data_IF_855135024480
#
_entry.id   IF_855135024480
#
_cell.length_a   1.000
_cell.length_b   1.000
_cell.length_c   1.000
_cell.angle_alpha   90.00
_cell.angle_beta   90.00
_cell.angle_gamma   90.00
#
_symmetry.space_group_name_H-M   'P 1'
#
loop_
_entity.id
_entity.type
_entity.pdbx_description
1 polymer ?
#
# COMPACT_ATOMS: atom_id res chain seq x y z
N UNK A 1 26.98 -54.62 53.50
CA UNK A 1 28.52 -53.24 53.51
C UNK A 1 28.79 -52.71 52.03
N UNK A 2 28.88 -51.15 52.26
CA UNK A 2 28.74 -50.52 51.30
C UNK A 2 28.58 -50.40 49.46
N UNK A 3 27.76 -49.60 49.67
CA UNK A 3 28.10 -48.14 49.43
C UNK A 3 28.50 -47.50 48.64
N UNK A 4 27.95 -47.12 47.24
CA UNK A 4 27.53 -45.79 46.47
C UNK A 4 26.86 -45.48 45.23
N UNK A 5 25.16 -44.70 45.53
CA UNK A 5 24.50 -44.41 44.93
C UNK A 5 25.24 -43.22 44.07
N UNK A 6 26.00 -43.09 42.92
CA UNK A 6 26.34 -41.83 42.38
C UNK A 6 25.04 -40.68 42.00
N UNK A 7 24.46 -39.68 42.29
CA UNK A 7 23.97 -38.51 42.34
C UNK A 7 24.37 -37.76 41.24
N UNK A 8 24.34 -37.45 39.99
CA UNK A 8 24.44 -36.52 38.92
C UNK A 8 23.71 -35.22 39.50
N UNK A 9 24.59 -34.39 40.28
CA UNK A 9 23.74 -32.73 40.40
C UNK A 9 23.93 -31.97 39.48
N UNK A 10 23.39 -31.16 38.37
CA UNK A 10 23.72 -30.17 37.20
C UNK A 10 23.81 -29.07 38.54
N UNK A 11 24.88 -28.28 38.23
CA UNK A 11 24.98 -27.17 38.73
C UNK A 11 24.62 -26.29 37.70
N UNK A 12 23.98 -25.37 37.69
CA UNK A 12 23.63 -24.59 37.20
C UNK A 12 24.40 -23.13 37.65
N UNK A 13 25.31 -22.84 36.58
CA UNK A 13 26.21 -21.71 37.12
C UNK A 13 25.04 -20.42 36.92
N UNK A 14 24.63 -19.43 37.74
CA UNK A 14 23.82 -18.81 37.62
C UNK A 14 24.56 -17.17 37.32
N UNK A 15 25.12 -17.08 36.07
CA UNK A 15 25.68 -15.95 35.88
C UNK A 15 25.09 -14.40 36.26
N UNK A 16 24.07 -14.28 36.97
CA UNK A 16 23.22 -12.79 37.07
C UNK A 16 23.96 -12.62 38.82
N UNK A 17 24.19 -13.37 39.67
CA UNK A 17 24.40 -13.17 41.28
C UNK A 17 25.04 -11.84 41.67
N UNK A 18 25.92 -11.38 40.53
CA UNK A 18 27.03 -10.56 40.59
C UNK A 18 26.16 -8.89 40.36
N UNK A 19 25.43 -9.02 39.35
CA UNK A 19 24.73 -7.87 38.86
C UNK A 19 23.08 -7.41 39.77
N UNK A 20 22.66 -8.35 39.94
CA UNK A 20 21.66 -8.13 41.09
C UNK A 20 21.88 -7.72 42.18
N UNK A 21 23.15 -8.25 42.57
CA UNK A 21 23.51 -7.76 43.81
C UNK A 21 24.24 -6.11 43.75
N UNK A 22 24.94 -5.98 42.95
CA UNK A 22 25.25 -4.47 42.78
C UNK A 22 23.93 -3.88 42.79
N UNK A 23 22.48 -4.33 42.08
CA UNK A 23 21.61 -2.95 41.99
C UNK A 23 20.94 -3.21 43.40
N UNK A 24 20.48 -4.52 44.49
CA UNK A 24 20.10 -4.44 45.48
C UNK A 24 20.91 -3.41 46.55
N UNK A 25 22.35 -3.67 46.68
CA UNK A 25 22.97 -2.66 47.59
C UNK A 25 22.57 -1.19 47.30
N UNK A 26 22.60 -0.99 45.76
CA UNK A 26 22.13 0.09 45.70
C UNK A 26 20.46 0.96 46.23
N UNK A 27 20.00 0.08 45.76
CA UNK A 27 18.88 0.12 46.89
C UNK A 27 18.91 0.58 47.94
N UNK A 28 19.36 -0.43 48.96
CA UNK A 28 18.99 -0.27 50.27
C UNK A 28 20.09 0.99 50.95
N UNK A 29 21.07 1.77 50.13
CA UNK A 29 21.63 2.76 50.05
C UNK A 29 21.17 4.07 50.15
N UNK A 30 19.82 4.54 49.51
CA UNK A 30 18.97 4.96 49.18
C UNK A 30 18.42 5.44 50.25
N UNK A 31 18.15 4.70 51.09
CA UNK A 31 16.79 4.72 52.35
C UNK A 31 17.57 5.16 53.93
N UNK A 32 18.70 4.70 54.23
CA UNK A 32 19.39 5.22 55.43
C UNK A 32 20.27 6.50 55.22
N UNK A 33 19.56 7.72 54.61
CA UNK A 33 20.78 9.10 54.69
C UNK A 33 19.88 10.08 55.42
N UNK A 34 20.28 9.71 56.90
CA UNK A 34 20.13 10.35 58.06
C UNK A 34 20.91 9.93 58.80
N UNK A 35 21.52 10.54 59.50
CA UNK A 35 22.97 10.47 60.72
C UNK A 35 24.31 10.44 60.19
N UNK A 36 24.96 11.24 60.65
CA UNK A 36 26.58 11.99 60.76
C UNK A 36 27.45 11.13 61.19
N UNK A 37 28.51 10.78 60.87
CA UNK A 37 29.65 10.82 61.39
C UNK A 37 30.87 10.22 61.78
N UNK A 38 31.99 9.81 61.78
CA UNK A 38 33.10 8.97 62.38
C UNK A 38 33.28 7.38 62.02
N UNK A 39 33.68 6.88 61.47
CA UNK A 39 35.13 6.03 61.22
C UNK A 39 35.41 5.83 59.92
N UNK A 40 36.71 6.10 59.18
CA UNK A 40 37.64 6.07 58.09
C UNK A 40 37.77 5.05 57.50
N UNK A 41 37.78 4.42 55.86
CA UNK A 41 38.47 3.08 55.65
C UNK A 41 37.26 2.52 55.00
N UNK A 42 36.83 3.27 53.99
CA UNK A 42 36.85 2.19 52.88
C UNK A 42 35.96 3.03 51.23
N UNK A 43 37.27 3.44 50.72
CA UNK A 43 37.19 4.19 49.29
C UNK A 43 36.10 2.91 48.93
N UNK A 44 35.51 3.88 47.89
CA UNK A 44 33.98 2.88 46.94
C UNK A 44 35.08 2.03 46.11
N UNK A 45 34.80 0.69 46.21
CA UNK A 45 35.34 -0.38 45.18
C UNK A 45 35.47 -0.06 43.80
N UNK A 46 34.42 0.92 43.44
CA UNK A 46 33.77 1.06 42.20
C UNK A 46 34.41 2.14 41.47
N UNK A 47 35.07 2.61 40.39
CA UNK A 47 35.81 3.71 39.48
C UNK A 47 35.21 4.76 39.62
N UNK A 48 35.96 5.90 39.93
CA UNK A 48 35.48 7.28 40.40
C UNK A 48 34.43 7.75 39.85
N UNK A 49 33.69 8.32 39.57
CA UNK A 49 33.07 9.23 38.92
C UNK A 49 33.78 10.62 37.93
N UNK A 50 33.96 10.37 36.55
CA UNK A 50 33.99 11.64 36.12
C UNK A 50 35.82 11.72 36.26
N UNK A 51 36.21 10.56 36.50
CA UNK A 51 38.06 10.65 36.17
C UNK A 51 38.65 9.69 35.06
N UNK A 52 37.85 8.82 34.73
CA UNK A 52 38.67 7.63 33.94
C UNK A 52 38.80 8.47 32.28
N UNK A 53 39.81 7.97 31.71
CA UNK A 53 39.77 8.06 30.29
C UNK A 53 39.06 6.70 29.43
N UNK A 54 38.53 6.85 28.65
CA UNK A 54 37.86 5.50 28.20
C UNK A 54 38.76 4.37 27.97
N UNK A 55 39.60 4.47 27.74
CA UNK A 55 41.28 3.34 27.69
C UNK A 55 41.72 2.86 29.56
N UNK A 56 41.10 3.60 30.65
CA UNK A 56 42.25 3.42 31.68
C UNK A 56 41.98 1.62 32.14
N UNK A 57 42.86 1.57 32.50
CA UNK A 57 42.65 0.17 33.16
C UNK A 57 41.21 -0.32 34.56
N UNK A 58 41.18 0.63 35.16
CA UNK A 58 39.93 0.68 36.39
C UNK A 58 38.78 0.70 35.46
N UNK A 59 38.39 1.38 34.38
CA UNK A 59 37.18 0.66 33.58
C UNK A 59 37.19 -0.70 32.80
N UNK A 60 38.25 -1.32 32.63
CA UNK A 60 37.88 -2.21 31.63
C UNK A 60 36.97 -2.86 31.64
N UNK A 61 36.35 -3.25 32.69
CA UNK A 61 35.56 -4.05 33.07
C UNK A 61 34.17 -3.70 32.85
N UNK A 62 33.87 -1.96 32.68
CA UNK A 62 32.60 -1.72 32.30
C UNK A 62 32.75 -1.54 30.76
N UNK A 63 34.16 -1.63 30.28
CA UNK A 63 34.51 -1.50 28.75
C UNK A 63 33.92 -2.79 28.25
N UNK A 64 34.52 -4.00 28.49
CA UNK A 64 33.57 -5.23 28.10
C UNK A 64 32.49 -5.19 28.42
N UNK A 65 31.50 -4.90 29.04
CA UNK A 65 30.45 -4.78 29.44
C UNK A 65 29.97 -3.98 27.80
N UNK A 66 29.99 -2.94 28.08
CA UNK A 66 29.83 -1.68 26.90
C UNK A 66 29.66 -2.43 25.55
N UNK A 67 30.76 -3.04 24.92
CA UNK A 67 31.41 -3.36 23.82
C UNK A 67 30.67 -4.94 24.00
N UNK A 68 30.27 -6.11 24.96
CA UNK A 68 29.02 -6.96 24.76
C UNK A 68 28.08 -6.62 24.55
N UNK A 69 27.33 -5.55 25.33
CA UNK A 69 25.81 -4.74 24.65
C UNK A 69 26.15 -4.09 23.36
N UNK A 70 27.14 -3.57 22.64
CA UNK A 70 26.97 -2.84 21.49
C UNK A 70 27.23 -4.22 20.73
N UNK A 71 27.75 -5.30 20.66
CA UNK A 71 28.04 -5.94 19.86
C UNK A 71 27.12 -6.92 19.50
N UNK A 72 26.42 -7.14 21.04
CA UNK A 72 24.73 -7.79 20.44
C UNK A 72 23.69 -7.31 19.94
N UNK A 73 23.92 -5.73 19.81
CA UNK A 73 23.03 -5.18 19.53
C UNK A 73 23.09 -5.10 18.23
N UNK A 74 24.63 -5.04 17.44
CA UNK A 74 24.87 -5.44 15.96
C UNK A 74 24.31 -6.73 15.32
N UNK A 75 24.67 -7.50 16.28
CA UNK A 75 24.37 -9.31 15.65
C UNK A 75 22.73 -8.99 15.80
N UNK A 76 22.02 -8.76 16.82
CA UNK A 76 20.60 -8.73 16.63
C UNK A 76 19.95 -7.67 15.42
N UNK A 77 20.81 -6.49 15.33
CA UNK A 77 20.29 -5.58 14.07
C UNK A 77 20.48 -6.27 13.00
N UNK A 78 21.76 -6.77 12.70
CA UNK A 78 21.72 -7.67 11.36
C UNK A 78 20.64 -8.56 10.95
N UNK A 79 20.62 -9.82 11.85
CA UNK A 79 19.85 -10.45 11.62
C UNK A 79 18.62 -10.26 11.60
N UNK A 80 18.00 -9.02 12.38
CA UNK A 80 16.49 -8.68 12.38
C UNK A 80 16.52 -7.76 11.10
N UNK A 81 17.61 -7.09 10.23
CA UNK A 81 17.56 -7.15 8.85
C UNK A 81 17.96 -7.87 8.10
N UNK A 82 18.43 -9.06 8.11
CA UNK A 82 17.93 -9.97 7.16
C UNK A 82 16.91 -10.73 6.60
N UNK A 83 15.99 -10.63 7.92
CA UNK A 83 15.16 -11.12 8.47
C UNK A 83 13.23 -10.34 8.18
N UNK A 84 13.93 -9.06 7.99
CA UNK A 84 12.68 -8.04 7.92
C UNK A 84 12.59 -7.30 6.90
N UNK A 85 14.06 -7.06 6.58
CA UNK A 85 14.42 -6.31 5.08
C UNK A 85 14.08 -7.09 4.34
N UNK A 86 14.09 -8.31 3.77
CA UNK A 86 14.08 -9.11 2.65
C UNK A 86 12.26 -9.02 1.97
N UNK A 87 11.35 -9.27 3.49
CA UNK A 87 9.63 -8.91 3.34
C UNK A 87 9.79 -7.65 2.68
N UNK A 88 10.11 -6.44 2.71
CA UNK A 88 9.73 -5.90 2.11
C UNK A 88 10.80 -5.42 0.66
N UNK A 89 11.69 -5.82 0.50
CA UNK A 89 12.06 -6.05 -1.39
C UNK A 89 11.66 -6.89 -1.95
N UNK A 90 11.02 -8.05 -1.20
CA UNK A 90 10.11 -9.14 -2.39
C UNK A 90 8.99 -8.72 -2.37
N UNK A 91 8.37 -7.82 -1.69
CA UNK A 91 6.91 -7.07 -1.81
C UNK A 91 7.04 -6.18 -3.61
N UNK A 92 7.90 -5.77 -4.05
CA UNK A 92 8.28 -4.87 -4.90
C UNK A 92 9.41 -5.82 -5.88
N UNK A 93 10.04 -6.56 -5.52
CA UNK A 93 10.88 -6.81 -6.71
C UNK A 93 10.61 -8.11 -7.54
N UNK A 94 9.24 -8.29 -7.47
CA UNK A 94 9.01 -9.06 -8.69
C UNK A 94 7.18 -8.69 -9.36
N UNK A 95 7.29 -7.23 -9.22
CA UNK A 95 5.81 -7.02 -9.41
C UNK A 95 5.60 -6.51 -10.74
N UNK A 96 6.55 -6.66 -11.35
CA UNK A 96 6.44 -6.59 -13.23
C UNK A 96 5.97 -8.18 -13.52
N UNK A 97 6.53 -9.37 -13.03
CA UNK A 97 6.44 -10.71 -13.32
C UNK A 97 4.63 -10.76 -12.85
N UNK A 98 3.90 -10.28 -12.28
CA UNK A 98 2.65 -10.34 -11.46
C UNK A 98 1.47 -9.21 -12.04
N UNK A 99 1.91 -8.78 -13.33
CA UNK A 99 1.13 -7.72 -13.88
C UNK A 99 -0.20 -8.59 -14.45
N UNK A 100 -0.29 -10.06 -15.14
CA UNK A 100 -0.97 -11.03 -15.45
C UNK A 100 -2.23 -10.85 -14.71
N UNK A 101 -2.06 -10.46 -13.59
CA UNK A 101 -2.57 -10.81 -12.62
C UNK A 101 -3.82 -9.65 -12.51
N UNK A 102 -3.84 -9.09 -13.43
CA UNK A 102 -4.32 -7.44 -13.68
C UNK A 102 -5.33 -7.40 -14.19
N UNK A 103 -6.49 -8.18 -13.78
CA UNK A 103 -7.75 -8.80 -14.98
C UNK A 103 -8.38 -7.29 -15.62
N UNK A 104 -8.86 -7.24 -16.71
CA UNK A 104 -9.52 -6.29 -17.61
C UNK A 104 -10.80 -6.66 -18.04
N UNK A 105 -11.72 -6.17 -18.75
CA UNK A 105 -12.71 -6.38 -19.55
C UNK A 105 -12.74 -5.74 -20.81
N UNK A 106 -12.63 -6.36 -21.70
CA UNK A 106 -13.27 -6.04 -23.09
C UNK A 106 -14.99 -6.21 -23.54
N UNK A 107 -14.93 -5.51 -24.29
CA UNK A 107 -16.49 -5.37 -24.54
C UNK A 107 -16.58 -4.79 -25.99
N UNK A 108 -17.20 -5.66 -26.80
CA UNK A 108 -17.61 -5.01 -28.02
C UNK A 108 -18.83 -4.93 -28.48
N UNK A 109 -19.47 -3.66 -28.45
CA UNK A 109 -20.82 -2.85 -29.41
C UNK A 109 -20.44 -2.66 -30.59
N UNK A 110 -19.41 -2.82 -31.29
CA UNK A 110 -19.37 -2.48 -32.40
C UNK A 110 -20.55 -3.53 -33.47
N UNK A 111 -21.45 -3.21 -34.14
CA UNK A 111 -22.60 -3.57 -34.47
C UNK A 111 -22.91 -5.19 -34.10
N UNK A 112 -23.82 -5.34 -35.29
CA UNK A 112 -24.15 -7.26 -34.76
C UNK A 112 -23.42 -7.70 -35.59
N UNK A 113 -22.83 -8.80 -34.85
CA UNK A 113 -22.09 -10.40 -35.66
C UNK A 113 -21.69 -9.85 -37.26
N UNK A 114 -20.68 -9.44 -36.97
CA UNK A 114 -20.14 -9.25 -39.12
C UNK A 114 -19.68 -8.04 -39.24
N UNK A 115 -20.55 -6.90 -38.70
CA UNK A 115 -20.31 -5.80 -39.52
C UNK A 115 -19.47 -4.69 -38.57
N UNK A 116 -18.88 -5.38 -37.25
CA UNK A 116 -18.37 -4.25 -36.45
C UNK A 116 -16.69 -5.02 -36.79
N UNK A 117 -16.11 -4.51 -37.83
CA UNK A 117 -15.11 -4.54 -37.90
C UNK A 117 -13.63 -4.27 -37.02
N UNK A 118 -13.68 -2.76 -36.86
CA UNK A 118 -13.11 -2.60 -35.55
C UNK A 118 -13.28 -3.05 -33.90
N UNK A 119 -14.65 -3.45 -33.86
CA UNK A 119 -14.95 -4.44 -32.84
C UNK A 119 -14.05 -5.93 -32.64
N UNK A 120 -13.88 -6.46 -33.64
CA UNK A 120 -13.36 -7.39 -33.89
C UNK A 120 -12.16 -7.39 -33.82
N UNK A 121 -11.37 -6.47 -34.61
CA UNK A 121 -9.97 -6.03 -34.22
C UNK A 121 -9.37 -5.80 -32.96
N UNK A 122 -9.97 -5.07 -32.13
CA UNK A 122 -9.46 -4.30 -30.71
C UNK A 122 -10.11 -6.05 -29.78
N UNK A 123 -10.99 -6.92 -30.38
CA UNK A 123 -11.43 -8.16 -28.96
C UNK A 123 -10.18 -9.11 -29.34
N UNK A 124 -9.96 -9.07 -30.80
CA UNK A 124 -8.66 -10.29 -31.33
C UNK A 124 -7.28 -9.61 -30.63
N UNK A 125 -6.76 -7.83 -30.82
CA UNK A 125 -5.79 -7.93 -30.80
C UNK A 125 -5.55 -8.40 -28.59
N UNK A 126 -6.85 -7.92 -27.83
CA UNK A 126 -6.97 -7.82 -26.57
C UNK A 126 -6.90 -9.51 -25.68
N UNK A 127 -7.09 -10.37 -26.60
CA UNK A 127 -7.39 -12.24 -26.39
C UNK A 127 -5.41 -11.99 -26.91
N UNK A 128 -5.25 -11.62 -27.98
CA UNK A 128 -3.57 -12.12 -27.97
C UNK A 128 -2.47 -11.74 -27.05
N UNK A 129 -3.11 -10.13 -26.40
CA UNK A 129 -2.14 -9.60 -26.15
C UNK A 129 -2.42 -10.72 -24.07
N UNK A 130 -3.25 -11.09 -24.00
CA UNK A 130 -3.97 -11.65 -22.76
C UNK A 130 -2.95 -12.99 -22.91
N UNK A 131 -3.30 -13.63 -24.19
CA UNK A 131 -1.76 -14.80 -24.59
C UNK A 131 -0.18 -14.77 -24.70
N UNK A 132 -0.09 -13.68 -24.26
CA UNK A 132 1.45 -12.60 -23.86
C UNK A 132 2.25 -12.62 -25.77
N UNK A 133 1.19 -12.73 -26.56
CA UNK A 133 1.94 -12.55 -28.30
C UNK A 133 2.03 -11.40 -28.01
N UNK A 134 3.57 -11.37 -28.81
CA UNK A 134 3.94 -9.87 -29.50
C UNK A 134 4.10 -8.77 -28.17
N UNK A 135 4.34 -9.10 -27.05
CA UNK A 135 5.37 -8.73 -25.61
C UNK A 135 5.92 -8.77 -24.86
N UNK A 136 6.78 -8.02 -24.11
CA UNK A 136 7.63 -9.16 -23.25
C UNK A 136 6.60 -10.39 -22.57
N UNK A 137 7.71 -11.00 -21.84
CA UNK A 137 6.81 -12.08 -20.91
C UNK A 137 6.42 -11.21 -19.63
N UNK A 138 5.61 -11.40 -19.82
CA UNK A 138 4.70 -10.71 -18.03
C UNK A 138 4.28 -9.80 -18.01
N UNK A 139 4.52 -9.24 -19.18
CA UNK A 139 4.59 -7.33 -19.08
C UNK A 139 2.89 -7.06 -19.82
N UNK A 140 2.07 -7.74 -19.57
CA UNK A 140 0.41 -7.75 -19.68
C UNK A 140 -0.30 -7.88 -19.12
N UNK A 141 -1.91 -7.29 -19.05
CA UNK A 141 -2.81 -7.91 -18.39
C UNK A 141 -3.81 -8.79 -19.12
N UNK A 142 -4.08 -9.15 -17.91
CA UNK A 142 -5.38 -10.15 -18.97
C UNK A 142 -6.87 -9.67 -19.08
N UNK A 143 -6.78 -9.81 -20.03
CA UNK A 143 -8.40 -9.08 -20.89
C UNK A 143 -9.47 -10.45 -20.91
N UNK A 144 -10.57 -10.55 -20.36
CA UNK A 144 -11.76 -11.08 -20.33
C UNK A 144 -12.76 -10.34 -21.53
N UNK A 145 -13.02 -11.41 -22.56
CA UNK A 145 -14.03 -10.85 -23.47
C UNK A 145 -15.14 -10.99 -22.87
N UNK A 146 -16.28 -9.78 -22.64
CA UNK A 146 -17.32 -9.93 -21.89
C UNK A 146 -18.43 -9.50 -22.90
N UNK A 147 -19.45 -10.28 -22.89
CA UNK A 147 -20.50 -9.98 -24.23
C UNK A 147 -21.06 -8.38 -23.54
N UNK A 148 -22.13 -7.55 -24.36
CA UNK A 148 -22.25 -6.16 -24.59
C UNK A 148 -23.62 -6.41 -23.72
N UNK A 149 -24.18 -7.89 -23.43
CA UNK A 149 -25.63 -8.22 -22.59
C UNK A 149 -25.08 -7.82 -21.22
N UNK A 150 -24.31 -8.38 -20.26
CA UNK A 150 -23.32 -8.32 -19.28
C UNK A 150 -23.73 -7.17 -18.49
N UNK A 151 -22.96 -6.20 -19.61
CA UNK A 151 -22.97 -4.94 -19.14
C UNK A 151 -23.51 -4.12 -20.02
N UNK A 152 -24.65 -3.61 -20.27
CA UNK A 152 -25.31 -3.49 -21.03
C UNK A 152 -25.10 -1.55 -21.02
N UNK A 153 -24.74 -0.55 -20.04
CA UNK A 153 -24.53 0.39 -20.22
C UNK A 153 -22.91 1.07 -20.03
N UNK A 154 -23.15 2.25 -20.30
CA UNK A 154 -21.41 2.69 -20.09
C UNK A 154 -21.12 2.89 -18.65
N UNK A 155 -22.62 3.42 -18.01
CA UNK A 155 -22.29 3.46 -16.54
C UNK A 155 -22.31 1.76 -15.65
N UNK A 156 -22.74 0.71 -16.41
CA UNK A 156 -22.63 -0.22 -15.72
C UNK A 156 -21.03 -0.74 -16.03
N UNK A 157 -20.64 -0.60 -17.05
CA UNK A 157 -18.90 -0.67 -17.30
C UNK A 157 -18.80 0.30 -16.13
N UNK A 158 -18.49 1.36 -16.08
CA UNK A 158 -17.75 2.19 -14.77
C UNK A 158 -18.12 2.04 -13.30
N UNK A 159 -19.30 1.73 -13.46
CA UNK A 159 -19.85 1.19 -12.06
C UNK A 159 -19.02 -0.08 -11.39
N UNK A 160 -18.67 -1.54 -12.71
CA UNK A 160 -18.29 -2.93 -12.38
C UNK A 160 -16.15 -2.28 -11.99
N UNK A 161 -15.89 -1.34 -12.58
CA UNK A 161 -14.37 -1.17 -12.50
C UNK A 161 -14.32 -0.24 -11.26
N UNK A 162 -15.21 1.02 -10.99
CA UNK A 162 -15.20 1.06 -9.25
C UNK A 162 -15.68 0.51 -8.35
N UNK A 163 -16.46 -0.85 -8.62
CA UNK A 163 -16.96 -2.29 -7.38
C UNK A 163 -15.34 -2.59 -7.58
N UNK A 164 -14.71 -2.88 -8.39
CA UNK A 164 -13.17 -3.54 -8.14
C UNK A 164 -13.50 -4.79 -8.55
N UNK A 165 -14.43 -5.35 -9.64
CA UNK A 165 -14.79 -6.66 -10.11
C UNK A 165 -13.39 -6.85 -11.32
N UNK A 166 -12.83 -5.22 -12.07
CA UNK A 166 -11.81 -5.31 -12.61
C UNK A 166 -11.13 -4.17 -12.74
N UNK A 167 -9.81 -4.34 -13.11
CA UNK A 167 -8.73 -3.17 -12.96
C UNK A 167 -8.70 -2.06 -14.31
N UNK A 168 -9.57 -2.27 -14.97
CA UNK A 168 -9.52 -1.58 -16.28
C UNK A 168 -10.91 -2.38 -17.00
N UNK A 169 -11.35 -1.56 -17.97
CA UNK A 169 -12.30 -1.96 -19.15
C UNK A 169 -12.09 -1.37 -20.06
N UNK A 170 -11.68 -1.87 -21.23
CA UNK A 170 -12.16 -1.48 -22.80
C UNK A 170 -13.16 -1.55 -23.55
N UNK A 171 -14.13 0.00 -24.06
CA UNK A 171 -15.22 -0.46 -24.45
C UNK A 171 -15.06 0.45 -25.96
N UNK A 172 -15.83 -0.96 -27.01
CA UNK A 172 -15.93 -0.29 -28.28
C UNK A 172 -17.19 -0.04 -28.42
N UNK A 173 -17.61 1.19 -28.65
CA UNK A 173 -18.55 2.03 -28.45
C UNK A 173 -19.73 1.29 -30.17
N UNK A 174 -20.71 1.59 -29.49
CA UNK A 174 -21.79 1.36 -30.29
C UNK A 174 -21.78 1.65 -31.73
N UNK A 175 -21.79 1.25 -33.00
CA UNK A 175 -21.69 1.55 -34.47
C UNK A 175 -20.56 1.72 -35.00
N UNK A 176 -19.62 1.64 -33.94
CA UNK A 176 -18.27 2.64 -34.36
C UNK A 176 -17.85 2.52 -35.80
N UNK A 177 -17.52 1.51 -36.51
CA UNK A 177 -17.60 0.74 -37.13
C UNK A 177 -18.33 1.71 -38.60
N UNK A 178 -19.94 1.54 -38.30
CA UNK A 178 -20.86 2.08 -39.15
C UNK A 178 -20.96 3.70 -39.57
N UNK A 179 -20.79 4.52 -38.28
CA UNK A 179 -20.46 5.81 -38.03
C UNK A 179 -19.26 6.26 -38.78
N UNK A 180 -18.32 5.82 -38.67
CA UNK A 180 -17.31 6.23 -39.36
C UNK A 180 -17.52 6.33 -41.10
N UNK A 181 -18.45 4.87 -41.81
CA UNK A 181 -18.74 4.93 -42.87
C UNK A 181 -19.68 6.21 -43.57
N UNK A 182 -20.46 6.14 -42.69
CA UNK A 182 -21.76 7.04 -42.54
C UNK A 182 -21.20 8.66 -42.54
N UNK A 183 -20.07 8.92 -41.66
CA UNK A 183 -19.49 10.08 -41.79
C UNK A 183 -18.77 10.45 -42.68
N UNK A 184 -17.81 9.66 -43.37
CA UNK A 184 -16.88 9.54 -45.28
C UNK A 184 -17.63 10.04 -46.10
N UNK A 185 -19.09 9.25 -46.09
CA UNK A 185 -20.25 9.33 -47.25
C UNK A 185 -20.81 10.91 -47.07
N UNK A 186 -21.43 11.33 -46.02
CA UNK A 186 -21.43 12.59 -45.73
C UNK A 186 -20.97 13.76 -45.10
N UNK A 187 -19.27 13.56 -45.40
CA UNK A 187 -19.02 14.81 -44.69
C UNK A 187 -19.11 15.07 -43.83
N UNK A 188 -19.28 14.27 -42.58
CA UNK A 188 -19.69 14.53 -41.47
C UNK A 188 -18.58 15.55 -40.33
N UNK A 189 -18.32 16.66 -40.32
CA UNK A 189 -17.51 17.46 -39.78
C UNK A 189 -17.59 17.47 -38.31
N UNK A 190 -18.50 16.74 -37.74
CA UNK A 190 -18.97 16.61 -36.50
C UNK A 190 -18.04 15.37 -35.85
N UNK A 191 -17.50 14.50 -36.75
CA UNK A 191 -17.24 12.93 -36.16
C UNK A 191 -16.20 13.46 -35.47
N UNK A 192 -16.46 12.52 -34.14
CA UNK A 192 -15.18 12.30 -32.85
C UNK A 192 -14.34 11.06 -32.93
N UNK A 193 -13.50 10.84 -33.96
CA UNK A 193 -12.88 9.53 -33.70
C UNK A 193 -12.32 8.55 -32.40
N UNK A 194 -12.17 9.81 -31.40
CA UNK A 194 -12.35 9.29 -30.04
C UNK A 194 -13.52 8.62 -29.46
N UNK A 195 -14.71 9.02 -29.87
CA UNK A 195 -16.00 8.42 -29.71
C UNK A 195 -16.03 6.98 -30.26
N UNK A 196 -14.83 6.00 -31.11
CA UNK A 196 -15.07 4.85 -31.61
C UNK A 196 -14.44 3.95 -30.24
N UNK A 197 -13.97 4.37 -29.26
CA UNK A 197 -13.19 3.61 -27.82
C UNK A 197 -13.19 3.56 -26.88
N UNK A 198 -13.60 3.69 -25.72
CA UNK A 198 -13.92 4.04 -24.12
C UNK A 198 -12.62 3.25 -23.68
N UNK A 199 -11.78 3.46 -23.00
CA UNK A 199 -11.13 2.72 -21.58
C UNK A 199 -11.04 3.62 -20.11
N UNK A 200 -11.61 2.43 -19.87
CA UNK A 200 -11.98 3.10 -18.55
C UNK A 200 -10.78 2.45 -17.47
N UNK A 201 -10.91 3.33 -16.07
CA UNK A 201 -9.99 3.02 -14.87
C UNK A 201 -10.11 3.39 -14.22
N UNK A 202 -9.58 3.17 -12.90
CA UNK A 202 -9.99 3.81 -11.28
C UNK A 202 -8.11 4.10 -10.81
N UNK A 203 -7.79 5.30 -10.99
CA UNK A 203 -6.57 5.87 -10.64
C UNK A 203 -6.36 5.75 -9.19
N UNK A 204 -7.48 5.63 -7.85
CA UNK A 204 -7.75 6.21 -6.67
C UNK A 204 -7.47 4.86 -6.41
N UNK A 205 -8.19 3.61 -6.77
CA UNK A 205 -7.50 2.31 -6.50
C UNK A 205 -6.54 2.10 -6.11
N UNK A 206 -5.31 2.17 -6.92
CA UNK A 206 -3.93 2.42 -6.56
C UNK A 206 -3.05 3.18 -7.55
N UNK A 207 -2.72 3.78 -7.22
CA UNK A 207 -1.97 4.92 -8.70
C UNK A 207 -0.63 5.05 -9.45
N UNK A 208 0.01 3.20 -8.42
CA UNK A 208 1.25 3.01 -8.54
C UNK A 208 0.75 2.12 -9.72
N UNK A 209 -0.01 1.50 -9.28
CA UNK A 209 -0.55 0.00 -10.49
C UNK A 209 -0.68 0.87 -11.67
N UNK A 210 -2.02 2.55 -11.20
CA UNK A 210 -2.48 2.64 -12.28
C UNK A 210 -1.63 3.35 -13.34
N UNK A 211 -0.53 3.93 -12.78
CA UNK A 211 0.42 4.96 -13.91
C UNK A 211 1.56 3.78 -14.07
N UNK A 212 1.92 2.83 -13.54
CA UNK A 212 3.14 2.45 -13.70
C UNK A 212 2.75 0.86 -15.05
N UNK A 213 1.53 0.81 -14.87
CA UNK A 213 1.33 -0.61 -15.39
C UNK A 213 0.02 -0.82 -16.32
N UNK A 214 -0.97 -0.21 -15.72
CA UNK A 214 -2.51 -0.70 -16.06
C UNK A 214 -2.59 0.84 -17.50
N UNK A 215 -2.02 1.71 -17.34
CA UNK A 215 -2.64 3.18 -18.24
C UNK A 215 -1.56 2.63 -19.71
N UNK A 216 -0.03 2.65 -19.19
CA UNK A 216 0.85 2.84 -19.98
C UNK A 216 0.97 1.39 -20.81
N UNK A 217 0.43 0.32 -20.06
CA UNK A 217 0.62 -1.30 -21.30
C UNK A 217 -1.39 -1.21 -21.83
N UNK A 218 -2.17 -0.55 -21.33
CA UNK A 218 -3.50 -0.15 -22.39
C UNK A 218 -3.41 0.17 -23.21
N UNK A 219 -2.76 1.77 -22.93
CA UNK A 219 -2.37 2.03 -24.23
C UNK A 219 -1.46 2.34 -24.95
N UNK A 220 -0.41 1.76 -24.71
CA UNK A 220 0.59 0.85 -26.01
C UNK A 220 0.30 -0.32 -26.83
N UNK A 221 -0.98 -0.89 -26.05
CA UNK A 221 -1.92 -1.64 -26.84
C UNK A 221 -2.88 -1.31 -27.39
N UNK A 222 -3.47 -0.33 -27.27
CA UNK A 222 -4.72 0.28 -28.20
C UNK A 222 -3.91 1.32 -29.16
N UNK A 223 -2.87 2.04 -28.97
CA UNK A 223 -2.39 2.66 -30.18
C UNK A 223 -1.48 1.79 -31.19
N UNK A 224 -1.11 0.24 -30.57
CA UNK A 224 -0.37 -0.12 -32.03
C UNK A 224 -1.40 -0.56 -32.29
N UNK A 225 -2.63 -0.88 -32.30
CA UNK A 225 -3.94 -1.55 -32.59
C UNK A 225 -4.57 -1.04 -33.62
N UNK A 226 -5.05 0.16 -33.27
CA UNK A 226 -5.70 1.51 -33.92
C UNK A 226 -5.06 1.89 -34.93
N UNK A 227 -3.29 1.95 -34.53
CA UNK A 227 -2.26 2.69 -35.72
C UNK A 227 -2.49 1.25 -37.10
N UNK A 228 -2.56 0.09 -36.61
CA UNK A 228 -2.30 -0.94 -38.02
C UNK A 228 -4.22 -0.98 -38.36
N UNK A 229 -4.90 -0.90 -37.68
CA UNK A 229 -6.56 -0.58 -38.27
C UNK A 229 -6.48 0.36 -38.76
N UNK A 230 -6.10 1.46 -38.49
CA UNK A 230 -6.93 2.83 -39.20
C UNK A 230 -5.69 2.72 -40.54
N UNK A 231 -4.61 2.01 -40.76
CA UNK A 231 -3.73 2.23 -41.85
C UNK A 231 -4.53 0.87 -42.83
N UNK A 232 -5.09 0.10 -42.42
CA UNK A 232 -5.62 -0.86 -43.27
C UNK A 232 -7.16 -0.73 -43.96
N UNK A 233 -8.07 0.11 -42.74
CA UNK A 233 -9.19 0.81 -42.98
C UNK A 233 -8.87 1.98 -44.73
N UNK A 234 -7.64 3.08 -43.95
CA UNK A 234 -7.49 3.76 -44.79
C UNK A 234 -7.48 3.42 -46.23
N UNK A 235 -6.26 2.56 -46.11
CA UNK A 235 -5.94 1.57 -47.89
C UNK A 235 -7.06 1.07 -48.59
N UNK A 236 -8.00 0.57 -47.57
CA UNK A 236 -9.35 0.11 -48.18
C UNK A 236 -10.15 0.59 -48.75
N UNK A 237 -10.18 1.91 -47.86
CA UNK A 237 -11.15 3.05 -48.70
C UNK A 237 -10.47 3.65 -49.83
N UNK A 238 -9.07 4.03 -49.83
CA UNK A 238 -8.48 4.26 -50.99
C UNK A 238 -8.91 3.36 -52.18
N UNK A 239 -8.35 2.41 -51.92
CA UNK A 239 -8.45 1.41 -52.91
C UNK A 239 -10.17 1.57 -53.48
N UNK A 240 -10.78 1.34 -53.16
CA UNK A 240 -12.59 1.09 -53.34
C UNK A 240 -12.88 2.52 -54.20
N UNK A 241 -12.17 3.69 -53.38
CA UNK A 241 -12.05 4.60 -54.34
C UNK A 241 -11.76 5.07 -55.75
N UNK A 242 -10.48 4.62 -55.74
CA UNK A 242 -9.61 4.23 -57.14
C UNK A 242 -10.48 3.14 -58.28
N UNK A 243 -11.48 2.62 -58.06
CA UNK A 243 -12.35 1.38 -58.32
C UNK A 243 -13.25 2.16 -58.46
N UNK A 244 -13.83 3.68 -58.04
CA UNK A 244 -15.33 4.18 -58.38
C UNK A 244 -15.83 4.82 -59.70
N UNK A 245 -16.92 5.10 -59.73
CA UNK A 245 -16.93 6.21 -61.00
C UNK A 245 -16.65 7.69 -60.74
N UNK A 246 -15.97 8.39 -61.66
CA UNK A 246 -15.88 9.84 -61.43
C UNK A 246 -16.28 10.46 -60.45
N UNK A 247 -18.00 10.84 -60.56
CA UNK A 247 -19.15 11.09 -59.82
C UNK A 247 -18.75 11.23 -58.34
N UNK A 248 -18.62 9.45 -57.81
CA UNK A 248 -18.61 9.35 -56.66
C UNK A 248 -17.58 9.57 -56.06
N UNK A 249 -16.06 9.63 -57.16
CA UNK A 249 -14.61 9.60 -56.16
C UNK A 249 -14.98 11.57 -56.35
N UNK A 250 -15.50 12.07 -57.06
CA UNK A 250 -15.23 13.56 -56.90
C UNK A 250 -16.36 14.21 -55.31
N UNK A 251 -17.53 13.31 -55.11
CA UNK A 251 -18.20 13.60 -53.77
C UNK A 251 -17.44 12.92 -52.83
N UNK A 252 -16.52 12.00 -53.14
CA UNK A 252 -15.99 11.34 -51.72
C UNK A 252 -14.51 12.55 -51.48
N UNK A 253 -14.08 13.27 -52.22
CA UNK A 253 -13.30 13.85 -51.44
C UNK A 253 -13.80 15.87 -51.46
N UNK A 254 -15.19 15.37 -51.43
CA UNK A 254 -15.63 17.21 -51.09
C UNK A 254 -16.30 16.50 -49.50
N UNK A 255 -16.14 15.44 -49.29
CA UNK A 255 -16.49 14.73 -47.85
C UNK A 255 -15.31 14.60 -47.21
N UNK A 256 -14.09 14.30 -47.71
CA UNK A 256 -13.21 14.15 -47.07
C UNK A 256 -12.72 15.45 -46.56
N UNK A 257 -12.74 16.53 -47.61
CA UNK A 257 -12.37 18.08 -47.33
C UNK A 257 -12.85 18.54 -45.90
N UNK A 258 -14.53 17.96 -45.93
CA UNK A 258 -15.34 18.49 -44.88
C UNK A 258 -14.97 17.95 -43.06
N UNK A 259 -14.75 16.25 -43.29
CA UNK A 259 -14.42 15.76 -42.36
C UNK A 259 -12.94 15.09 -42.52
N UNK A 260 -12.18 15.86 -42.46
CA UNK A 260 -10.25 15.28 -42.49
C UNK A 260 -10.19 14.36 -41.57
N UNK A 261 -10.66 13.93 -40.59
CA UNK A 261 -10.51 13.07 -39.41
C UNK A 261 -10.86 11.72 -39.53
N UNK A 262 -11.80 11.78 -40.51
CA UNK A 262 -12.01 10.24 -41.21
C UNK A 262 -11.24 9.45 -42.13
N UNK A 263 -10.22 10.32 -41.78
CA UNK A 263 -9.00 9.94 -42.93
C UNK A 263 -7.86 10.15 -42.35
N UNK A 264 -7.45 11.43 -41.70
CA UNK A 264 -6.32 11.38 -41.03
C UNK A 264 -5.98 10.00 -39.41
N UNK A 265 -7.36 10.02 -39.07
CA UNK A 265 -7.31 9.63 -37.79
C UNK A 265 -8.74 8.61 -37.58
N UNK A 266 -8.99 7.86 -38.50
CA UNK A 266 -10.25 7.45 -38.43
C UNK A 266 -10.49 6.67 -37.10
N UNK A 267 -10.59 6.13 -36.41
CA UNK A 267 -10.81 5.75 -35.14
C UNK A 267 -9.86 6.02 -33.85
N UNK A 268 -10.13 6.91 -32.57
CA UNK A 268 -9.58 6.84 -31.68
C UNK A 268 -9.84 6.57 -30.49
N UNK A 269 -9.07 6.46 -29.47
CA UNK A 269 -10.19 6.16 -27.95
C UNK A 269 -10.10 6.97 -27.26
N UNK A 270 -10.81 7.39 -26.62
CA UNK A 270 -10.74 8.56 -24.63
C UNK A 270 -10.62 7.40 -23.61
N UNK A 271 -9.72 7.60 -22.99
CA UNK A 271 -9.07 7.27 -21.76
C UNK A 271 -10.04 7.95 -20.88
N UNK A 272 -11.02 7.24 -19.65
CA UNK A 272 -11.85 7.94 -18.60
C UNK A 272 -11.26 7.13 -17.38
N UNK A 273 -10.52 8.40 -16.92
CA UNK A 273 -10.51 7.96 -15.11
C UNK A 273 -11.45 8.31 -14.55
N UNK A 274 -12.06 7.34 -13.44
CA UNK A 274 -13.66 7.21 -13.25
C UNK A 274 -13.43 8.02 -11.81
N UNK A 275 -12.16 7.98 -10.91
CA UNK A 275 -11.66 8.26 -9.91
C UNK A 275 -10.10 8.70 -9.78
N UNK A 276 -9.76 10.04 -10.09
CA UNK A 276 -8.15 10.48 -10.73
C UNK A 276 -8.09 10.89 -8.92
N UNK A 277 -6.56 10.24 -9.35
CA UNK A 277 -6.00 10.70 -7.90
C UNK A 277 -5.23 12.30 -8.11
N UNK A 278 -5.95 12.96 -7.18
CA UNK A 278 -6.15 14.94 -7.52
C UNK A 278 -5.12 15.03 -6.56
N UNK A 279 -4.04 14.80 -5.43
CA UNK A 279 -3.72 15.82 -5.11
C UNK A 279 -2.04 14.74 -4.55
N UNK A 280 -0.92 14.88 -4.87
CA UNK A 280 0.54 14.57 -4.61
C UNK A 280 0.42 14.59 -2.93
N UNK A 281 -0.08 15.36 -2.28
CA UNK A 281 0.00 15.12 -0.73
C UNK A 281 -0.57 13.76 -0.55
N UNK A 282 -1.48 13.69 -0.61
CA UNK A 282 -2.55 12.36 -0.49
C UNK A 282 -1.06 11.30 -0.27
N UNK A 283 -0.13 11.20 -0.93
CA UNK A 283 0.75 9.98 -0.64
C UNK A 283 1.56 9.96 0.57
N UNK A 284 1.60 11.39 1.21
CA UNK A 284 2.60 11.56 2.11
C UNK A 284 1.40 10.43 3.26
N UNK A 285 -0.16 10.82 3.02
CA UNK A 285 -0.85 9.99 4.08
C UNK A 285 -1.22 8.59 4.05
N UNK A 286 -1.24 8.43 2.93
CA UNK A 286 -1.43 6.40 2.33
C UNK A 286 0.07 5.82 2.33
N UNK A 287 1.06 6.35 2.37
CA UNK A 287 2.49 5.57 2.71
C UNK A 287 3.24 5.89 3.87
N UNK A 288 3.63 7.01 3.99
CA UNK A 288 4.29 7.73 5.26
C UNK A 288 3.58 8.04 5.97
N UNK A 289 2.48 8.25 6.32
CA UNK A 289 1.82 8.60 7.43
C UNK A 289 1.46 7.90 8.28
N UNK A 290 1.10 6.46 7.52
CA UNK A 290 1.15 5.22 8.07
C UNK A 290 1.93 4.62 8.98
N UNK A 291 3.53 4.56 8.34
CA UNK A 291 4.50 4.42 9.36
C UNK A 291 4.68 5.85 10.18
N UNK A 292 4.00 7.12 10.44
CA UNK A 292 4.20 7.99 11.89
C UNK A 292 2.70 6.96 12.73
N UNK A 293 1.87 7.10 12.08
CA UNK A 293 1.13 6.06 12.81
C UNK A 293 1.65 5.04 13.94
N UNK A 294 2.26 4.14 13.07
CA UNK A 294 2.82 2.95 14.19
C UNK A 294 4.01 3.67 15.14
N UNK A 295 4.79 4.76 14.47
CA UNK A 295 6.16 5.28 15.38
C UNK A 295 5.46 5.83 16.88
N UNK A 296 4.22 6.70 16.33
CA UNK A 296 3.42 7.16 17.43
C UNK A 296 2.94 6.68 18.37
N UNK A 297 2.10 5.94 17.95
CA UNK A 297 1.58 4.47 18.88
C UNK A 297 2.42 3.90 19.82
N UNK A 298 3.73 3.07 19.18
CA UNK A 298 5.16 3.14 19.90
C UNK A 298 5.90 3.81 21.00
N UNK A 299 5.89 5.00 20.67
CA UNK A 299 6.17 5.92 21.57
C UNK A 299 5.52 6.40 22.55
N UNK A 300 4.00 6.04 22.98
CA UNK A 300 2.94 6.32 23.65
C UNK A 300 2.99 4.82 24.60
N UNK A 301 3.42 3.68 23.68
CA UNK A 301 3.64 2.10 24.95
C UNK A 301 4.94 2.62 25.39
N UNK A 302 5.89 2.82 25.02
CA UNK A 302 6.80 2.89 25.69
C UNK A 302 6.57 4.12 27.44
N UNK A 303 6.39 5.20 26.57
CA UNK A 303 5.79 6.21 27.61
C UNK A 303 4.82 5.46 29.02
N UNK A 304 4.08 4.86 28.27
CA UNK A 304 3.12 4.24 29.08
C UNK A 304 3.56 3.02 30.19
N UNK A 305 4.49 2.30 29.54
CA UNK A 305 5.26 1.54 30.22
C UNK A 305 6.19 1.93 31.26
N UNK A 306 6.71 2.45 30.89
CA UNK A 306 7.64 3.42 32.03
C UNK A 306 6.76 4.11 33.22
N UNK A 307 5.33 5.12 33.58
CA UNK A 307 4.43 5.38 33.95
C UNK A 307 3.96 4.38 34.56
N UNK A 308 3.41 3.23 33.78
CA UNK A 308 3.13 1.97 34.87
C UNK A 308 3.60 1.48 35.94
N UNK A 309 4.85 1.24 35.61
CA UNK A 309 6.60 1.24 36.44
C UNK A 309 6.61 1.51 37.86
N UNK A 310 6.15 2.95 37.92
CA UNK A 310 5.86 3.69 39.12
C UNK A 310 4.09 3.13 40.13
N UNK A 311 3.45 2.78 39.53
CA UNK A 311 2.24 2.55 40.17
C UNK A 311 1.53 1.00 40.01
N UNK A 312 2.01 0.41 39.35
CA UNK A 312 2.03 -1.10 39.36
C UNK A 312 1.94 -1.77 40.66
N UNK A 313 2.99 -1.81 41.21
CA UNK A 313 3.17 -2.54 42.53
C UNK A 313 2.24 -2.40 43.40
N UNK A 314 1.02 -0.74 43.46
CA UNK A 314 -0.26 -1.23 44.26
C UNK A 314 -0.94 -0.87 43.47
N UNK A 315 -1.31 -1.97 42.40
CA UNK A 315 -2.66 -2.08 41.65
C UNK A 315 -2.69 -3.52 41.79
N UNK A 316 -3.93 -3.66 41.92
CA UNK A 316 -4.68 -5.05 41.94
C UNK A 316 -4.83 -5.75 39.94
N UNK A 317 -4.30 -7.06 39.84
CA UNK A 317 -4.13 -7.42 38.33
C UNK A 317 -5.46 -6.92 37.59
N UNK A 318 -7.26 -6.85 38.14
CA UNK A 318 -7.86 -6.53 37.41
C UNK A 318 -7.51 -4.49 37.01
N UNK A 319 -7.40 -4.09 37.90
CA UNK A 319 -7.05 -3.02 37.93
C UNK A 319 -5.76 -2.73 36.84
N UNK A 320 -4.72 -3.42 36.67
CA UNK A 320 -3.56 -3.03 36.35
C UNK A 320 -3.95 -3.54 34.93
N UNK A 321 -4.25 -4.36 34.56
CA UNK A 321 -4.99 -5.19 32.94
C UNK A 321 -6.06 -3.53 32.57
N UNK A 322 -7.13 -3.20 33.39
CA UNK A 322 -7.52 -2.21 32.54
C UNK A 322 -6.84 -0.74 31.98
N UNK A 323 -6.26 -0.64 33.24
CA UNK A 323 -5.33 0.16 33.06
C UNK A 323 -4.74 0.36 31.59
N UNK A 324 -4.09 -1.17 31.27
CA UNK A 324 -3.36 -1.39 30.03
C UNK A 324 -3.56 -0.97 28.93
N UNK A 325 -5.54 -1.64 29.03
CA UNK A 325 -6.02 -1.68 28.08
C UNK A 325 -6.76 0.03 27.57
N UNK A 326 -7.01 0.38 28.51
CA UNK A 326 -8.26 1.99 28.43
C UNK A 326 -7.48 2.89 28.32
N UNK A 327 -6.22 3.39 29.15
CA UNK A 327 -5.50 4.25 29.11
C UNK A 327 -4.91 4.64 27.76
N UNK A 328 -4.28 3.69 27.01
CA UNK A 328 -3.47 3.85 25.59
C UNK A 328 -4.43 4.45 24.84
N UNK A 329 -5.96 3.33 24.90
CA UNK A 329 -7.30 3.87 23.37
C UNK A 329 -7.55 5.17 24.08
N UNK A 330 -7.32 5.51 25.51
CA UNK A 330 -7.66 7.23 25.72
C UNK A 330 -6.39 8.60 25.03
N UNK A 331 -5.56 8.38 25.36
CA UNK A 331 -4.40 8.59 24.57
C UNK A 331 -4.86 8.95 23.18
N UNK A 332 -5.21 8.20 22.53
CA UNK A 332 -4.61 7.90 20.97
C UNK A 332 -5.78 8.83 21.05
N UNK A 333 -7.34 9.86 21.21
CA UNK A 333 -8.03 10.29 20.81
C UNK A 333 -7.59 11.53 20.57
N UNK A 334 -6.75 12.48 21.13
CA UNK A 334 -6.40 13.86 20.87
C UNK A 334 -4.84 13.77 19.99
N UNK A 335 -4.52 12.35 20.01
CA UNK A 335 -3.14 12.30 19.33
C UNK A 335 -3.38 12.25 17.74
N UNK A 336 -4.58 11.08 17.61
CA UNK A 336 -5.17 11.14 15.92
C UNK A 336 -5.76 11.87 15.87
N UNK A 337 -6.41 12.72 16.48
CA UNK A 337 -7.00 14.07 16.02
C UNK A 337 -6.02 15.08 15.75
N UNK A 338 -5.09 15.19 16.58
CA UNK A 338 -3.93 15.78 16.23
C UNK A 338 -3.22 15.67 14.87
N UNK A 339 -3.01 14.60 14.84
CA UNK A 339 -2.63 13.99 13.02
C UNK A 339 -3.48 14.25 12.11
N UNK A 340 -4.77 14.09 12.49
CA UNK A 340 -5.51 13.93 11.20
C UNK A 340 -5.81 15.83 10.54
N UNK A 341 -5.34 16.67 11.64
CA UNK A 341 -5.87 17.99 11.34
C UNK A 341 -4.51 18.59 10.95
N UNK A 342 -3.33 18.12 10.80
CA UNK A 342 -2.17 18.32 10.72
C UNK A 342 -2.32 18.33 8.74
N UNK A 343 -3.32 17.95 8.31
CA UNK A 343 -4.00 17.60 6.95
C UNK A 343 -4.66 18.49 6.37
N UNK A 344 -5.22 19.12 7.39
CA UNK A 344 -6.46 20.15 6.60
C UNK A 344 -5.40 21.50 6.11
N UNK A 345 -4.39 21.88 6.48
CA UNK A 345 -3.90 22.70 5.58
C UNK A 345 -3.58 22.89 4.20
N UNK A 346 -3.41 21.37 4.19
CA UNK A 346 -2.41 20.67 2.42
C UNK A 346 -3.74 20.67 1.30
N UNK A 347 -4.89 21.10 1.92
CA UNK A 347 -6.58 20.94 1.17
C UNK A 347 -6.65 19.77 0.44
N UNK A 348 -5.99 18.44 1.20
CA UNK A 348 -7.29 17.03 0.96
C UNK A 348 -8.50 16.82 0.82
N UNK A 349 -8.53 16.31 0.11
CA UNK A 349 -10.17 16.20 -0.26
C UNK A 349 -10.73 14.84 0.17
N UNK A 350 -11.40 15.50 1.49
CA UNK A 350 -12.11 14.80 2.04
C UNK A 350 -13.79 15.21 1.40
N UNK A 351 -13.85 15.22 0.43
CA UNK A 351 -15.26 15.11 0.10
C UNK A 351 -15.92 14.65 -1.15
N UNK A 352 -14.91 13.54 -1.53
CA UNK A 352 -15.05 13.28 -2.79
C UNK A 352 -16.02 11.92 -2.66
N UNK A 353 -16.39 11.31 -1.61
CA UNK A 353 -17.60 10.53 -1.35
C UNK A 353 -18.41 10.89 -0.34
N UNK A 354 -18.16 11.58 0.52
CA UNK A 354 -19.08 12.02 1.69
C UNK A 354 -18.90 13.71 1.89
N UNK A 355 -19.43 14.05 2.96
CA UNK A 355 -19.16 15.56 2.99
C UNK A 355 -18.30 15.90 3.67
N UNK A 356 -17.43 17.32 3.55
CA UNK A 356 -15.81 17.63 3.67
C UNK A 356 -16.13 16.92 5.20
N UNK A 357 -17.21 17.37 6.16
CA UNK A 357 -16.68 17.30 7.71
C UNK A 357 -17.09 16.03 7.85
N UNK A 358 -17.91 15.05 6.92
CA UNK A 358 -17.98 13.96 7.31
C UNK A 358 -16.92 12.93 7.02
N UNK A 359 -16.24 13.21 5.75
CA UNK A 359 -15.06 12.46 5.42
C UNK A 359 -14.01 12.75 6.23
N UNK A 360 -13.37 14.20 6.97
CA UNK A 360 -12.62 14.56 7.85
C UNK A 360 -12.76 13.48 8.98
N UNK A 361 -14.01 13.59 9.74
CA UNK A 361 -14.02 12.79 11.06
C UNK A 361 -13.74 11.59 10.99
N UNK A 362 -14.23 10.86 9.36
CA UNK A 362 -14.44 9.69 9.07
C UNK A 362 -12.65 9.14 8.99
N UNK A 363 -11.94 9.91 8.30
CA UNK A 363 -10.27 9.59 8.43
C UNK A 363 -9.74 9.63 9.85
N UNK A 364 -10.33 10.66 10.48
CA UNK A 364 -9.75 10.87 11.96
C UNK A 364 -9.98 9.68 12.90
N UNK A 365 -11.50 8.68 12.76
CA UNK A 365 -11.65 7.85 13.58
C UNK A 365 -10.61 6.62 12.84
N UNK A 366 -10.76 6.67 11.64
CA UNK A 366 -10.23 5.04 10.86
C UNK A 366 -8.10 5.75 11.62
N UNK A 367 -8.00 6.78 11.38
CA UNK A 367 -6.09 6.61 12.53
C UNK A 367 -6.68 6.26 13.57
N UNK A 368 -7.40 6.67 14.25
CA UNK A 368 -7.92 6.32 15.76
C UNK A 368 -7.54 4.81 15.69
N UNK A 369 -8.14 4.20 14.92
CA UNK A 369 -8.07 2.57 14.87
C UNK A 369 -7.10 2.20 14.88
N UNK A 370 -6.50 3.15 13.71
CA UNK A 370 -5.13 1.84 13.30
C UNK A 370 -3.96 2.54 14.04
N UNK A 371 -4.09 3.80 15.41
CA UNK A 371 -3.20 4.00 16.28
C UNK A 371 -3.77 2.83 17.19
N UNK A 372 -5.23 2.55 17.58
CA UNK A 372 -5.17 1.52 18.73
C UNK A 372 -4.80 -0.33 17.90
N UNK A 373 -5.25 -0.70 17.31
CA UNK A 373 -4.79 -1.88 16.94
C UNK A 373 -3.15 -1.89 16.67
N UNK A 374 -2.01 -1.04 16.11
CA UNK A 374 -1.18 -1.14 15.79
C UNK A 374 -0.06 -0.83 17.62
N UNK A 375 -0.80 -0.04 18.31
CA UNK A 375 -0.33 0.46 19.74
C UNK A 375 -0.92 -0.83 20.51
N UNK A 376 -1.88 -1.33 20.36
CA UNK A 376 -2.46 -2.25 21.36
C UNK A 376 -1.33 -3.95 20.93
N UNK A 377 -1.13 -4.17 19.99
CA UNK A 377 -0.04 -5.00 19.72
C UNK A 377 1.15 -4.41 20.11
N UNK A 378 1.60 -3.35 19.68
CA UNK A 378 3.16 -2.88 21.24
C UNK A 378 3.10 -3.00 22.34
N UNK A 379 1.60 -3.13 22.96
CA UNK A 379 1.29 -3.06 24.37
C UNK A 379 1.22 -5.08 24.51
N UNK A 380 0.93 -5.66 23.86
CA UNK A 380 1.14 -7.09 23.96
C UNK A 380 2.55 -7.71 23.98
N UNK A 381 3.00 -7.12 22.63
CA UNK A 381 4.05 -7.67 22.52
C UNK A 381 5.57 -7.03 23.64
N UNK A 382 5.15 -6.03 24.49
CA UNK A 382 5.94 -5.70 25.19
C UNK A 382 6.64 -6.24 26.53
N UNK A 383 5.27 -7.00 26.96
CA UNK A 383 5.78 -8.07 28.03
C UNK A 383 5.77 -9.19 27.94
N UNK A 384 5.86 -9.47 26.72
CA UNK A 384 6.84 -10.89 25.90
C UNK A 384 8.23 -10.64 25.97
N UNK A 385 8.42 -9.55 25.08
CA UNK A 385 9.82 -9.26 24.53
C UNK A 385 10.80 -8.02 25.62
N UNK A 386 9.95 -7.84 26.79
CA UNK A 386 10.68 -6.60 27.76
C UNK A 386 10.44 -5.37 26.64
N UNK A 387 10.85 -4.37 27.46
CA UNK A 387 11.38 -2.88 27.08
C UNK A 387 12.93 -2.91 26.38
N UNK A 388 13.64 -3.91 26.66
CA UNK A 388 14.56 -3.80 25.87
C UNK A 388 14.90 -4.23 24.86
N UNK A 389 13.63 -5.37 23.94
CA UNK A 389 14.08 -5.98 22.60
C UNK A 389 12.85 -5.34 21.93
N UNK A 390 11.81 -4.36 22.48
CA UNK A 390 11.17 -4.23 21.96
C UNK A 390 10.48 -3.41 20.70
N UNK A 391 12.22 -2.87 20.56
CA UNK A 391 12.89 -1.98 19.86
C UNK A 391 12.82 -2.57 17.84
N UNK A 392 12.56 -4.07 18.11
CA UNK A 392 13.64 -5.25 16.99
C UNK A 392 11.79 -5.31 16.28
N UNK A 393 11.09 -5.63 17.45
CA UNK A 393 9.49 -5.79 17.38
C UNK A 393 8.67 -4.34 16.27
N UNK A 394 9.57 -3.81 16.61
CA UNK A 394 9.02 -1.88 15.84
C UNK A 394 9.64 -2.29 14.56
N UNK A 395 10.62 -2.77 14.33
CA UNK A 395 11.37 -3.16 12.88
C UNK A 395 10.18 -3.93 12.14
N UNK A 396 9.97 -5.31 12.77
CA UNK A 396 9.65 -6.17 12.47
C UNK A 396 8.21 -5.71 11.88
N UNK A 397 6.78 -4.96 12.80
CA UNK A 397 5.37 -4.49 12.75
C UNK A 397 5.83 -3.19 11.57
N UNK A 398 6.44 -2.69 11.80
CA UNK A 398 6.78 -1.40 10.36
C UNK A 398 6.74 -2.50 9.36
N UNK A 399 7.98 -3.16 8.87
CA UNK A 399 8.23 -3.43 7.31
C UNK A 399 7.30 -4.69 7.23
N UNK A 400 6.59 -5.28 7.95
CA UNK A 400 5.27 -6.50 7.79
C UNK A 400 3.65 -5.60 6.70
N UNK A 401 3.67 -4.35 8.15
CA UNK A 401 2.55 -3.85 7.58
C UNK A 401 2.64 -3.08 6.32
N UNK A 402 3.97 -2.31 5.98
CA UNK A 402 4.16 -1.49 4.85
C UNK A 402 4.66 -2.05 3.58
N UNK A 403 5.14 -3.69 3.84
CA UNK A 403 5.22 -4.26 2.86
C UNK A 403 3.92 -4.67 2.04
N UNK A 404 3.15 -4.78 2.46
CA UNK A 404 1.43 -5.06 1.70
C UNK A 404 0.89 -3.85 0.98
N UNK A 405 0.85 -2.68 1.81
CA UNK A 405 0.62 -1.70 1.54
C UNK A 405 0.18 -0.30 0.19
N UNK A 406 1.85 -0.83 -0.22
CA UNK A 406 2.60 0.18 -1.63
C UNK A 406 1.59 -0.37 -2.33
N UNK A 407 1.87 -1.64 -3.11
CA UNK A 407 1.19 -1.98 -4.39
C UNK A 407 0.39 -2.66 -3.87
N UNK A 408 -0.68 -3.13 -4.98
CA UNK A 408 -2.30 -3.96 -4.80
C UNK A 408 -1.18 -5.66 -4.42
N UNK A 409 -2.09 -6.04 -3.61
CA UNK A 409 -1.51 -7.75 -2.86
C UNK A 409 -1.37 -8.52 -4.59
N UNK A 410 -2.32 -7.91 -5.42
CA UNK A 410 -2.02 -9.12 -6.26
C UNK A 410 -1.26 -8.83 -7.48
N UNK A 411 -0.40 -7.84 -7.29
CA UNK A 411 1.19 -7.55 -7.84
C UNK A 411 2.15 -8.10 -7.40
N UNK A 412 1.59 -9.00 -5.57
CA UNK A 412 2.62 -9.30 -5.44
C UNK A 412 2.50 -10.96 -4.80
N UNK A 413 3.54 -11.41 -4.41
CA UNK A 413 3.67 -13.03 -4.33
C UNK A 413 2.90 -13.83 -3.61
N UNK A 414 1.97 -14.68 -3.51
CA UNK A 414 1.29 -14.80 -3.09
C UNK A 414 1.09 -15.19 -1.17
N UNK A 415 2.75 -15.11 -0.68
CA UNK A 415 2.92 -14.85 0.25
C UNK A 415 2.00 -13.53 1.04
N UNK A 416 2.20 -12.56 0.82
CA UNK A 416 1.74 -11.49 0.90
C UNK A 416 0.45 -10.90 1.37
N UNK A 417 -0.31 -11.96 0.66
CA UNK A 417 -1.38 -12.18 1.12
C UNK A 417 -2.19 -12.03 3.01
N UNK A 418 -1.29 -12.50 3.59
CA UNK A 418 -1.48 -11.89 4.80
C UNK A 418 -1.91 -10.13 5.34
N UNK A 419 -1.29 -9.81 4.40
CA UNK A 419 -1.80 -7.92 4.15
C UNK A 419 -2.99 -7.64 4.72
N UNK A 420 -3.77 -8.48 3.85
CA UNK A 420 -5.70 -8.68 3.88
C UNK A 420 -6.28 -8.58 5.73
N UNK A 421 -5.29 -9.15 6.44
CA UNK A 421 -5.42 -9.23 8.00
C UNK A 421 -4.72 -8.59 8.70
N UNK A 422 -4.07 -7.41 8.00
CA UNK A 422 -3.19 -6.09 8.51
C UNK A 422 -3.85 -5.08 8.57
N UNK A 423 -3.51 -4.05 9.90
CA UNK A 423 -4.34 -2.71 9.66
C UNK A 423 -3.78 -1.92 8.75
N UNK A 424 -2.91 -1.80 8.21
CA UNK A 424 -2.45 -0.36 7.43
C UNK A 424 -2.72 -0.66 6.12
N UNK A 425 -2.85 -1.96 6.01
CA UNK A 425 -3.21 -2.22 4.30
C UNK A 425 -5.00 -1.81 4.78
N UNK A 426 -5.24 -1.95 5.68
CA UNK A 426 -6.72 -1.89 5.76
C UNK A 426 -7.38 -0.34 6.15
N UNK A 427 -6.49 0.46 6.88
CA UNK A 427 -6.21 1.56 6.68
C UNK A 427 -6.29 2.45 5.81
N UNK A 428 -5.18 2.27 4.37
CA UNK A 428 -4.76 2.81 3.49
C UNK A 428 -6.23 2.69 2.41
N UNK A 429 -7.16 1.38 2.27
CA UNK A 429 -8.16 0.90 1.46
C UNK A 429 -8.64 1.96 1.95
N UNK A 430 -9.28 2.49 3.60
CA UNK A 430 -10.42 3.22 3.97
C UNK A 430 -9.65 4.45 3.58
N UNK A 431 -8.56 5.51 3.34
CA UNK A 431 -8.19 6.66 3.26
C UNK A 431 -8.79 6.77 2.05
N UNK A 432 -8.25 5.81 1.27
CA UNK A 432 -8.73 5.79 -0.22
C UNK A 432 -10.06 6.07 -0.42
N UNK A 433 -11.27 4.99 0.16
CA UNK A 433 -12.53 5.34 -0.05
C UNK A 433 -12.80 6.80 0.18
N UNK A 434 -11.97 7.14 1.57
CA UNK A 434 -12.77 8.45 1.56
C UNK A 434 -12.03 9.81 0.87
N UNK A 435 -10.69 9.45 0.54
CA UNK A 435 -10.49 10.47 -0.44
C UNK A 435 -10.68 10.50 -1.79
N UNK A 436 -11.15 9.54 -2.44
CA UNK A 436 -10.57 9.11 -3.72
C UNK A 436 -12.57 8.78 -4.39
N UNK A 437 -12.99 8.35 -3.39
CA UNK A 437 -14.51 7.99 -3.50
C UNK A 437 -13.83 6.34 -4.92
N UNK A 438 -13.17 5.35 -3.86
CA UNK A 438 -12.44 4.45 -4.20
C UNK A 438 -14.38 3.05 -3.79
N UNK A 439 -14.19 1.75 -3.78
CA UNK A 439 -15.07 0.65 -2.92
C UNK A 439 -15.15 1.08 -1.62
N UNK A 440 -16.40 1.28 -1.47
CA UNK A 440 -16.58 0.97 0.00
C UNK A 440 -16.07 -0.16 0.74
N UNK A 441 -15.03 -0.75 1.17
CA UNK A 441 -14.90 -1.26 2.35
C UNK A 441 -14.87 -1.01 3.59
N UNK A 442 -15.53 0.45 4.31
CA UNK A 442 -14.78 0.92 5.58
C UNK A 442 -15.85 0.03 6.66
N UNK A 443 -16.34 -0.91 6.28
CA UNK A 443 -16.72 -1.98 7.24
C UNK A 443 -15.94 -3.16 7.67
N UNK A 444 -15.60 -3.26 6.55
CA UNK A 444 -14.52 -4.45 6.84
C UNK A 444 -13.09 -3.73 7.15
N UNK A 445 -12.83 -2.83 6.47
CA UNK A 445 -11.21 -1.81 7.33
C UNK A 445 -11.26 -1.59 8.59
N UNK A 446 -12.64 -1.54 9.45
CA UNK A 446 -12.69 -1.45 10.88
C UNK A 446 -12.93 -2.68 11.49
N UNK A 447 -13.49 -3.42 10.72
CA UNK A 447 -13.38 -4.98 11.69
C UNK A 447 -12.02 -5.64 12.00
N UNK A 448 -10.80 -5.17 10.98
CA UNK A 448 -9.76 -5.52 11.40
C UNK A 448 -9.15 -4.83 11.69
#
# INVERSE_FOLDING_TARGET
MDSSRNSITRTVVDDNTDEDAYIEKEQTRGELGHRMAEDEVQAPTGPRKFQHGFWDSEVAHLRKIYFKIMGMTIVLLVVAMWLFFSIYWGSLGETAQHVPNLNGYVINRDGSAGEGLLGQAIVAAFEANSRGEGVPEKQHLTWTVVDSSYLPSNEDVAYAVVEEEVWAAVVVNSDATSLLTSARSSGNSSYGPRNAVTFYYNQGRNEIAANSFIVPYTTALLQSTLSAFNAKTNSQYFAALANSADEARQEAMVAISQAPQTVSQPFAYAAMNLRPYTKTASQAVLLVGQIYIIILSFIITMTHDFARGIISPFLRFNSYARMRLLVPLVIYIPLSFSYAMVNLPFKITFDAKYTYAGGFFLFWVFVYMGMAALGLATEAMITLLTPRFIAYFLIALIISNVSVASVPIVLQPSFYQYGYGFPVFNLAEAVRTIIFNTKNHLGLNAGV
#
